data_IF_971438170190
#
_entry.id   IF_971438170190
#
_cell.length_a   1.000
_cell.length_b   1.000
_cell.length_c   1.000
_cell.angle_alpha   90.00
_cell.angle_beta   90.00
_cell.angle_gamma   90.00
#
_symmetry.space_group_name_H-M   'P 1'
#
loop_
_entity.id
_entity.type
_entity.pdbx_description
1 polymer ?
#
# COMPACT_ATOMS: atom_id res chain seq x y z
N UNK A 1 12.82 3.63 -16.06
CA UNK A 1 12.42 2.84 -15.36
C UNK A 1 12.27 1.24 -15.81
N UNK A 2 11.91 0.21 -14.91
CA UNK A 2 11.77 -1.12 -16.14
C UNK A 2 10.46 -1.23 -15.25
N UNK A 3 9.44 -0.73 -16.40
CA UNK A 3 7.88 -2.15 -16.67
C UNK A 3 7.77 -3.44 -16.66
N UNK A 4 7.70 -3.71 -15.81
CA UNK A 4 7.73 -4.95 -15.50
C UNK A 4 7.01 -5.63 -17.15
N UNK A 5 7.51 -6.33 -18.04
CA UNK A 5 7.06 -6.48 -19.52
C UNK A 5 5.91 -6.95 -19.77
N UNK A 6 5.67 -7.95 -18.78
CA UNK A 6 3.95 -8.66 -18.56
C UNK A 6 3.22 -7.72 -18.84
N UNK A 7 3.37 -6.71 -17.84
CA UNK A 7 2.15 -5.27 -17.72
C UNK A 7 1.67 -5.32 -18.65
N UNK A 8 2.84 -4.34 -19.32
CA UNK A 8 2.52 -4.19 -20.74
C UNK A 8 1.75 -4.50 -21.46
N UNK A 9 2.30 -6.04 -21.67
CA UNK A 9 2.75 -6.41 -23.51
C UNK A 9 1.34 -7.46 -23.21
N UNK A 10 0.86 -7.82 -21.74
CA UNK A 10 -0.12 -9.22 -21.84
C UNK A 10 -1.02 -8.09 -21.33
N UNK A 11 -1.43 -6.87 -20.83
CA UNK A 11 -2.58 -6.41 -20.49
C UNK A 11 -2.95 -6.40 -19.12
N UNK A 12 -2.18 -7.86 -18.49
CA UNK A 12 -2.51 -8.06 -17.21
C UNK A 12 -2.03 -7.38 -16.35
N UNK A 13 -2.91 -6.54 -14.95
CA UNK A 13 -2.95 -5.93 -13.84
C UNK A 13 -2.16 -6.76 -12.95
N UNK A 14 -0.76 -6.62 -12.59
CA UNK A 14 -0.26 -7.19 -11.50
C UNK A 14 0.24 -6.49 -9.85
N UNK A 15 -0.54 -7.62 -9.00
CA UNK A 15 -0.50 -6.81 -7.70
C UNK A 15 0.73 -6.83 -6.79
N UNK A 16 1.72 -6.08 -6.67
CA UNK A 16 3.01 -5.95 -5.51
C UNK A 16 2.78 -6.47 -4.58
N UNK A 17 3.49 -7.16 -4.15
CA UNK A 17 3.75 -7.26 -2.93
C UNK A 17 3.84 -6.42 -1.38
N UNK A 18 4.11 -7.06 -0.34
CA UNK A 18 3.82 -5.70 0.81
C UNK A 18 4.62 -4.44 0.92
N UNK A 19 5.38 -4.10 -0.48
CA UNK A 19 6.62 -2.50 -0.41
C UNK A 19 6.20 -1.95 -1.55
N UNK A 20 6.54 -0.65 -1.66
CA UNK A 20 6.31 0.32 -2.84
C UNK A 20 7.40 0.11 -3.72
N UNK A 21 8.34 -0.94 -3.33
CA UNK A 21 8.98 -1.05 -4.46
C UNK A 21 8.96 -1.87 -5.54
N UNK A 22 7.95 -2.59 -5.68
CA UNK A 22 7.02 -3.48 -6.59
C UNK A 22 6.11 -2.35 -7.36
N UNK A 23 5.91 -1.64 -6.92
CA UNK A 23 5.09 -0.69 -7.54
C UNK A 23 6.47 0.41 -8.24
N UNK A 24 7.12 0.77 -8.33
CA UNK A 24 8.17 1.63 -8.53
C UNK A 24 9.23 0.42 -9.78
N UNK A 25 9.11 -0.46 -9.59
CA UNK A 25 9.37 -1.85 -10.53
C UNK A 25 8.20 -2.32 -11.33
N UNK A 26 7.25 -1.30 -11.58
CA UNK A 26 5.93 -1.58 -12.92
C UNK A 26 4.84 -2.38 -12.26
N UNK A 27 4.67 -2.95 -11.27
CA UNK A 27 3.55 -3.67 -10.88
C UNK A 27 2.31 -2.30 -10.91
N UNK A 28 1.19 -2.49 -10.90
CA UNK A 28 0.07 -1.52 -10.72
C UNK A 28 -0.58 -1.44 -9.92
N UNK A 29 0.22 -1.83 -8.26
CA UNK A 29 -0.66 -1.33 -7.17
C UNK A 29 0.21 -2.52 -6.33
N UNK A 30 0.08 -2.01 -4.81
CA UNK A 30 0.51 -2.97 -3.96
C UNK A 30 -0.21 -2.22 -2.58
N UNK A 31 -0.17 -2.87 -1.80
CA UNK A 31 -0.84 -2.46 0.01
C UNK A 31 0.31 -2.30 0.66
N UNK A 32 0.82 -1.01 0.86
CA UNK A 32 2.14 -1.06 2.03
C UNK A 32 2.04 -0.41 3.40
N UNK A 33 2.84 -0.77 4.20
CA UNK A 33 2.17 0.24 5.65
C UNK A 33 2.44 1.60 5.16
N UNK A 34 1.58 2.57 5.85
CA UNK A 34 1.61 3.91 6.11
C UNK A 34 2.49 4.27 7.47
N UNK A 35 3.10 4.75 6.85
CA UNK A 35 4.62 5.08 7.75
C UNK A 35 3.95 6.56 8.42
N UNK A 36 3.10 7.39 7.98
CA UNK A 36 2.84 8.43 8.72
C UNK A 36 1.66 7.90 9.54
N UNK A 37 0.97 6.62 9.77
CA UNK A 37 -0.29 6.57 10.56
C UNK A 37 0.40 5.32 11.63
N UNK A 38 1.41 4.96 11.60
CA UNK A 38 2.22 3.91 12.44
C UNK A 38 2.66 4.08 13.72
N UNK A 39 3.62 5.21 13.35
CA UNK A 39 4.04 6.47 15.06
C UNK A 39 2.48 6.03 15.98
N UNK A 40 1.46 6.54 15.61
CA UNK A 40 -0.04 6.16 16.42
C UNK A 40 -0.19 4.87 16.82
N UNK A 41 -0.20 4.20 16.34
CA UNK A 41 -0.20 2.28 16.47
C UNK A 41 0.67 2.35 17.56
N UNK A 42 1.99 2.70 17.15
CA UNK A 42 3.00 2.16 18.32
C UNK A 42 3.05 3.23 19.61
N UNK A 43 2.71 4.55 19.25
CA UNK A 43 2.41 5.04 20.60
C UNK A 43 1.68 4.48 21.69
N UNK A 44 0.50 3.90 21.15
CA UNK A 44 -0.21 2.74 21.69
C UNK A 44 0.20 2.10 22.73
N UNK A 45 1.04 1.16 21.94
CA UNK A 45 1.60 0.32 22.46
C UNK A 45 2.78 0.76 23.63
N UNK A 46 3.62 1.72 23.24
CA UNK A 46 4.39 2.16 24.22
C UNK A 46 3.97 2.69 26.04
N UNK A 47 3.24 3.09 25.57
CA UNK A 47 2.22 3.82 26.39
C UNK A 47 1.34 2.89 27.27
N UNK A 48 0.88 1.69 26.85
CA UNK A 48 0.67 0.37 27.44
C UNK A 48 1.70 -0.02 28.15
N UNK A 49 3.13 -0.26 27.73
CA UNK A 49 4.04 -1.05 28.64
C UNK A 49 4.82 0.32 29.40
N UNK A 50 4.62 1.16 29.42
CA UNK A 50 4.64 2.50 30.15
C UNK A 50 4.20 2.64 31.59
N UNK A 51 3.15 1.62 31.26
CA UNK A 51 2.48 1.49 32.63
C UNK A 51 2.18 0.38 33.22
N UNK A 52 3.09 -0.55 32.85
CA UNK A 52 3.43 -1.70 33.09
C UNK A 52 2.01 -3.02 32.72
N UNK A 53 1.71 -2.64 31.46
CA UNK A 53 0.37 -3.57 30.77
C UNK A 53 1.21 -3.82 29.82
N UNK A 54 0.60 -4.95 29.85
CA UNK A 54 1.16 -5.86 28.35
C UNK A 54 -0.11 -6.04 26.95
N UNK A 55 -0.29 -5.21 26.32
CA UNK A 55 -0.71 -4.98 25.43
C UNK A 55 -1.04 -6.08 24.62
N UNK A 56 -2.13 -6.84 23.80
CA UNK A 56 -2.48 -7.95 23.26
C UNK A 56 -1.65 -7.02 21.69
N UNK A 57 -1.24 -8.67 21.26
CA UNK A 57 -0.46 -8.61 19.89
C UNK A 57 -1.39 -8.21 19.05
N UNK A 58 -0.95 -7.03 18.23
CA UNK A 58 -1.91 -6.12 16.81
C UNK A 58 -0.88 -6.61 15.46
N UNK A 59 -1.47 -6.59 14.76
CA UNK A 59 -0.73 -6.37 13.67
C UNK A 59 -0.41 -4.97 13.35
N UNK A 60 0.34 -4.49 12.48
CA UNK A 60 0.08 -2.86 11.78
C UNK A 60 -1.45 -3.10 10.86
N UNK A 61 -1.78 -2.15 11.33
CA UNK A 61 -3.16 -1.64 10.70
C UNK A 61 -3.46 -0.56 9.44
N UNK A 62 -2.04 0.03 10.11
CA UNK A 62 -1.97 1.55 9.00
C UNK A 62 -1.43 1.16 7.86
N UNK A 63 -2.46 0.73 6.69
CA UNK A 63 -2.02 0.17 5.29
C UNK A 63 -2.29 1.03 4.54
N UNK A 64 -2.20 1.89 3.62
CA UNK A 64 -2.28 2.34 2.48
C UNK A 64 -2.04 1.72 1.15
N UNK A 65 -3.04 1.78 -0.16
CA UNK A 65 -2.79 1.34 -1.50
C UNK A 65 -2.08 2.32 -2.27
N UNK A 66 -0.60 1.78 -2.46
CA UNK A 66 0.01 2.82 -3.54
C UNK A 66 -0.11 2.14 -5.43
N UNK A 67 -0.68 3.28 -6.02
CA UNK A 67 -0.63 3.08 -7.25
C UNK A 67 0.27 3.51 -8.53
N UNK A 68 0.86 2.69 -9.73
CA UNK A 68 1.84 2.95 -10.68
C UNK A 68 0.72 3.96 -11.53
N UNK A 69 0.63 5.20 -11.68
CA UNK A 69 -0.08 5.91 -12.50
C UNK A 69 -0.15 5.54 -14.37
N UNK A 70 1.42 5.80 -14.57
CA UNK A 70 1.94 5.19 -15.74
C UNK A 70 1.40 3.63 -16.04
N UNK A 71 0.93 2.79 -15.10
CA UNK A 71 0.79 1.23 -15.74
C UNK A 71 -0.70 1.53 -15.87
N UNK A 72 -1.62 2.06 -14.80
CA UNK A 72 -2.77 1.92 -14.73
C UNK A 72 -3.30 2.85 -15.69
N UNK A 73 -2.86 3.90 -16.59
CA UNK A 73 -3.49 4.68 -17.59
C UNK A 73 -2.88 3.71 -18.61
N UNK A 74 -1.59 3.16 -18.80
CA UNK A 74 -1.44 2.00 -19.73
C UNK A 74 -2.41 1.20 -20.52
N UNK A 75 -3.50 0.26 -18.98
CA UNK A 75 -4.55 -0.46 -18.96
C UNK A 75 -5.29 0.49 -19.13
N UNK A 76 -5.81 1.39 -19.79
CA UNK A 76 -7.13 2.26 -19.53
C UNK A 76 -7.93 2.16 -18.21
N UNK A 77 -7.19 2.67 -17.25
CA UNK A 77 -7.54 2.68 -15.90
C UNK A 77 -8.83 4.09 -16.22
N UNK A 78 -9.35 4.67 -15.53
CA UNK A 78 -10.33 6.02 -15.06
C UNK A 78 -9.07 6.35 -13.60
N UNK A 79 -9.24 7.77 -13.79
CA UNK A 79 -9.17 8.57 -12.26
C UNK A 79 -9.87 8.25 -11.34
N UNK A 80 -10.72 8.27 -11.77
CA UNK A 80 -11.99 7.74 -10.44
C UNK A 80 -11.66 6.45 -10.05
N UNK A 81 -11.27 5.25 -10.62
CA UNK A 81 -10.85 3.58 -10.43
C UNK A 81 -9.87 3.98 -9.62
N UNK A 82 -8.82 4.58 -9.80
CA UNK A 82 -7.59 5.13 -9.26
C UNK A 82 -7.42 5.83 -7.65
N UNK A 83 -7.95 6.53 -7.82
CA UNK A 83 -9.34 7.13 -6.64
C UNK A 83 -9.38 6.54 -5.69
N UNK A 84 -10.60 5.28 -5.76
CA UNK A 84 -11.00 4.58 -5.35
C UNK A 84 -10.47 3.40 -4.59
N UNK A 85 -9.72 3.39 -5.24
CA UNK A 85 -8.07 2.24 -5.11
C UNK A 85 -7.41 2.79 -3.73
N UNK A 86 -6.96 4.57 -4.15
CA UNK A 86 -5.89 4.72 -3.05
C UNK A 86 -7.07 5.09 -1.80
N UNK A 87 -8.62 5.44 -1.66
CA UNK A 87 -9.04 5.62 -0.48
C UNK A 87 -9.29 4.34 0.38
N UNK A 88 -9.11 3.02 -0.64
CA UNK A 88 -8.98 1.96 0.49
C UNK A 88 -8.12 1.87 1.90
N UNK A 89 -8.60 1.65 2.72
CA UNK A 89 -7.58 1.66 4.20
C UNK A 89 -7.22 3.18 4.21
N UNK A 90 -7.75 4.28 4.03
CA UNK A 90 -7.51 5.65 4.38
C UNK A 90 -8.60 6.19 5.62
N UNK A 91 -9.21 5.20 6.19
CA UNK A 91 -10.01 5.23 7.18
C UNK A 91 -8.96 4.89 8.66
#
# INVERSE_FOLDING_TARGET
>A
KPLLLMTIRQGVPVLGGLTGAYVEAGVLAAVVADEARLPEQMQFFITELAHERVPMPAYPTAVRVVVNTTVAQTLGLSADVIARAQALFSR
#
